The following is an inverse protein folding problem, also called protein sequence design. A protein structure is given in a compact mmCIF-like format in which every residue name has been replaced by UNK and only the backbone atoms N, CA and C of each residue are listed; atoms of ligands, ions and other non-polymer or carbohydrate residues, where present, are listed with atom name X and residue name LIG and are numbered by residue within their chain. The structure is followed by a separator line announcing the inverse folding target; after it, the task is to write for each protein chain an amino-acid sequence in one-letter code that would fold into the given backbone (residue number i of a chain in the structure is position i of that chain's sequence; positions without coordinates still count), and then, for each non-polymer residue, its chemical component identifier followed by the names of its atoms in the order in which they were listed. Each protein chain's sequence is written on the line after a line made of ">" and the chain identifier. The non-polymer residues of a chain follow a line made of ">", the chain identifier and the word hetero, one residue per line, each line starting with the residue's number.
data_IF_280807725133
#
_entry.id   IF_280807725133
#
_cell.length_a   1.000
_cell.length_b   1.000
_cell.length_c   1.000
_cell.angle_alpha   90.00
_cell.angle_beta   90.00
_cell.angle_gamma   90.00
#
_symmetry.space_group_name_H-M   'P 1'
#
loop_
_entity.id
_entity.type
_entity.pdbx_description
1 polymer ?
#
# COMPACT_ATOMS: atom_id res chain seq x y z
N UNK A 1 4.71 9.96 -14.81
CA UNK A 1 3.73 9.04 -14.10
C UNK A 1 3.31 7.91 -13.78
N UNK A 2 3.65 6.70 -14.43
CA UNK A 2 3.59 4.92 -14.10
C UNK A 2 4.88 4.81 -13.27
N UNK A 3 5.91 5.27 -12.73
CA UNK A 3 6.78 5.54 -12.28
C UNK A 3 6.23 5.23 -10.67
N UNK A 4 5.85 6.49 -10.27
CA UNK A 4 5.25 6.99 -9.36
C UNK A 4 4.11 5.95 -8.44
N UNK A 5 3.37 5.61 -9.91
CA UNK A 5 2.12 4.54 -9.13
C UNK A 5 2.83 3.02 -9.35
N UNK A 6 4.04 2.78 -9.67
CA UNK A 6 4.80 1.33 -9.81
C UNK A 6 6.01 1.41 -8.11
N UNK A 7 6.11 2.54 -7.88
CA UNK A 7 6.97 2.30 -6.40
C UNK A 7 5.71 2.50 -5.58
N UNK A 8 4.47 3.13 -5.56
CA UNK A 8 3.93 2.72 -4.69
C UNK A 8 2.71 1.47 -4.13
N UNK A 9 2.89 0.87 -5.53
CA UNK A 9 2.64 -0.08 -5.81
C UNK A 9 3.32 -1.70 -4.50
N UNK A 10 4.79 -1.16 -4.70
CA UNK A 10 6.01 -1.90 -4.53
C UNK A 10 5.96 -1.45 -2.75
N UNK A 11 5.90 -0.22 -2.18
CA UNK A 11 6.12 0.07 -1.20
C UNK A 11 4.49 -0.64 -0.08
N UNK A 12 3.72 -0.69 -0.68
CA UNK A 12 2.24 -1.32 -0.46
C UNK A 12 2.57 -2.79 -0.17
N UNK A 13 3.39 -3.30 -1.32
CA UNK A 13 3.65 -4.86 -1.01
C UNK A 13 4.53 -5.33 0.17
N UNK A 14 5.75 -4.47 0.29
CA UNK A 14 6.52 -4.69 0.88
C UNK A 14 5.69 -4.26 2.84
N UNK A 15 4.76 -3.00 3.19
CA UNK A 15 4.24 -3.09 4.11
C UNK A 15 3.08 -4.51 4.41
N UNK A 16 2.58 -4.45 3.51
CA UNK A 16 1.67 -6.16 3.84
C UNK A 16 2.83 -7.17 4.10
N UNK A 17 4.11 -7.31 3.60
CA UNK A 17 4.33 -8.75 3.73
C UNK A 17 4.98 -8.57 4.83
N UNK A 18 5.85 -7.10 5.37
CA UNK A 18 6.20 -7.09 6.68
C UNK A 18 5.71 -6.94 7.94
N UNK A 19 4.41 -6.16 7.98
CA UNK A 19 3.32 -5.82 8.87
C UNK A 19 2.38 -6.54 9.08
N UNK A 20 1.89 -7.40 8.04
CA UNK A 20 0.33 -8.14 8.12
C UNK A 20 0.90 -9.63 8.28
N UNK A 21 0.32 -10.41 8.96
CA UNK A 21 -0.10 -11.78 8.83
C UNK A 21 -1.52 -12.37 9.05
N UNK A 22 -1.71 -13.72 9.26
CA UNK A 22 -2.80 -14.29 10.10
C UNK A 22 -3.40 -13.86 11.29
N UNK A 23 -2.51 -13.27 12.51
CA UNK A 23 -2.83 -12.52 13.54
C UNK A 23 -2.76 -11.15 13.27
N UNK A 24 -2.23 -10.52 12.32
CA UNK A 24 -1.53 -9.25 12.57
C UNK A 24 -2.71 -8.18 11.28
N UNK A 25 -3.40 -8.18 11.10
CA UNK A 25 -4.73 -7.66 9.97
C UNK A 25 -3.73 -6.20 10.26
N UNK A 26 -3.32 -5.20 8.94
CA UNK A 26 -3.54 -3.69 9.04
C UNK A 26 -5.48 -3.08 8.80
N UNK A 27 -4.69 -1.97 8.72
CA UNK A 27 -6.40 -0.90 8.66
C UNK A 27 -5.50 -0.44 7.21
N UNK A 28 -6.53 0.45 6.72
CA UNK A 28 -6.37 1.12 5.32
C UNK A 28 -5.63 2.81 5.75
N UNK A 29 -5.76 3.29 7.18
CA UNK A 29 -5.43 4.40 7.87
C UNK A 29 -3.45 3.93 7.92
N UNK A 30 -3.26 2.48 8.16
CA UNK A 30 -1.96 2.36 8.53
C UNK A 30 -0.93 2.46 7.19
N UNK A 31 -2.05 1.92 6.38
CA UNK A 31 -1.25 1.68 4.89
C UNK A 31 -1.11 3.60 4.39
N UNK A 32 -1.85 4.13 4.39
CA UNK A 32 -2.17 5.46 4.59
C UNK A 32 -0.40 6.29 5.23
N UNK A 33 -0.76 6.29 6.48
CA UNK A 33 0.36 6.70 7.42
C UNK A 33 1.73 5.94 6.76
N UNK A 34 1.70 4.14 6.59
CA UNK A 34 3.29 3.89 6.00
C UNK A 34 3.52 5.17 4.79
N UNK A 35 2.77 4.80 3.85
CA UNK A 35 2.83 5.72 2.37
C UNK A 35 3.16 6.95 2.65
N UNK A 36 2.62 8.07 3.45
CA UNK A 36 2.98 9.06 3.55
C UNK A 36 4.03 9.54 4.36
N UNK A 37 4.49 8.41 5.34
CA UNK A 37 5.90 8.51 5.97
C UNK A 37 7.10 8.20 5.59
N UNK A 38 6.71 7.72 3.95
CA UNK A 38 7.93 7.50 2.44
C UNK A 38 7.57 8.59 1.55
N UNK A 39 6.61 9.89 2.50
CA UNK A 39 6.57 11.10 1.13
C UNK A 39 5.67 10.66 0.08
N UNK A 40 5.10 9.34 0.09
CA UNK A 40 4.70 9.04 -1.14
C UNK A 40 2.59 9.13 -0.69
N UNK A 41 2.36 9.92 -1.15
CA UNK A 41 0.55 10.63 -0.62
C UNK A 41 -0.18 9.28 -1.20
N UNK A 42 -1.28 9.04 -0.84
CA UNK A 42 -1.98 8.31 -0.04
C UNK A 42 -3.76 8.39 0.44
N UNK A 43 -4.42 8.20 -0.45
CA UNK A 43 -5.86 8.48 -0.15
C UNK A 43 -6.71 7.18 -0.25
N UNK A 44 -7.67 6.50 0.72
CA UNK A 44 -8.48 5.66 0.34
C UNK A 44 -8.55 4.78 -0.68
N UNK A 45 -9.14 5.97 -1.94
CA UNK A 45 -9.41 5.04 -3.12
C UNK A 45 -8.41 4.77 -4.22
N UNK A 46 -6.60 5.04 -3.50
CA UNK A 46 -5.89 5.24 -4.23
C UNK A 46 -5.41 3.38 -3.54
N UNK A 47 -5.24 3.57 -2.11
CA UNK A 47 -5.16 2.27 -1.65
C UNK A 47 -6.06 1.13 -1.89
N UNK A 48 -7.32 1.11 -2.72
CA UNK A 48 -7.84 0.38 -2.74
C UNK A 48 -7.74 -0.01 -4.38
N UNK A 49 -7.61 1.24 -4.76
CA UNK A 49 -6.84 0.15 -6.64
C UNK A 49 -5.27 -0.29 -6.72
N UNK A 50 -4.54 0.31 -5.94
CA UNK A 50 -3.37 -0.33 -5.79
C UNK A 50 -3.74 -1.55 -5.00
N UNK A 51 -4.38 -2.03 -3.64
CA UNK A 51 -4.51 -3.49 -3.41
C UNK A 51 -5.13 -4.59 -4.48
N UNK A 52 -6.33 -3.80 -5.57
CA UNK A 52 -6.35 -4.67 -6.54
C UNK A 52 -5.46 -4.77 -7.89
N UNK A 53 -4.63 -3.92 -7.81
CA UNK A 53 -3.81 -4.03 -8.78
C UNK A 53 -2.99 -5.57 -8.12
N UNK A 54 -2.25 -5.62 -6.95
CA UNK A 54 -2.04 -6.77 -6.56
C UNK A 54 -2.48 -7.67 -6.42
N UNK A 55 -3.77 -7.95 -6.33
CA UNK A 55 -4.62 -9.12 -6.57
C UNK A 55 -4.64 -9.66 -7.43
N UNK A 56 -4.68 -9.04 -8.51
CA UNK A 56 -5.02 -9.22 -10.10
C UNK A 56 -4.01 -9.01 -11.12
N UNK A 57 -2.61 -9.28 -10.29
CA UNK A 57 -0.89 -9.91 -10.57
C UNK A 57 -0.74 -10.94 -10.54
#
# INVERSE_FOLDING_TARGET
>A
MQNSTNMRILELLWFLYERTDENHPATVSDIIAHLNGKGIQAVRQTVYADTNALIDA
#
